data_IF_085675437947
#
_entry.id   IF_085675437947
#
_cell.length_a   1.000
_cell.length_b   1.000
_cell.length_c   1.000
_cell.angle_alpha   90.00
_cell.angle_beta   90.00
_cell.angle_gamma   90.00
#
_symmetry.space_group_name_H-M   'P 1'
#
loop_
_entity.id
_entity.type
_entity.pdbx_description
1 polymer ?
#
# COMPACT_ATOMS: atom_id res chain seq x y z
N UNK A 1 0.87 1.42 -28.66
CA UNK A 1 -0.69 2.00 -27.86
C UNK A 1 -0.90 1.95 -26.47
N UNK A 2 -0.59 2.22 -25.52
CA UNK A 2 -1.13 2.12 -24.08
C UNK A 2 -2.66 2.04 -23.96
N UNK A 3 -2.86 1.06 -23.76
CA UNK A 3 -5.13 1.03 -23.56
C UNK A 3 -4.82 1.62 -22.03
N UNK A 4 -5.83 3.04 -22.53
CA UNK A 4 -6.03 3.72 -21.35
C UNK A 4 -6.59 3.14 -20.18
N UNK A 5 -6.23 2.62 -18.87
CA UNK A 5 -6.44 2.27 -17.87
C UNK A 5 -7.54 3.22 -17.59
N UNK A 6 -8.62 3.07 -17.72
CA UNK A 6 -9.95 3.54 -17.37
C UNK A 6 -9.90 3.94 -15.85
N UNK A 7 -9.77 5.20 -15.34
CA UNK A 7 -9.13 5.44 -13.95
C UNK A 7 -9.82 4.38 -12.94
N UNK A 8 -8.69 3.68 -12.15
CA UNK A 8 -8.73 3.28 -11.53
C UNK A 8 -9.38 3.83 -10.14
N UNK A 9 -10.45 3.33 -9.80
CA UNK A 9 -11.35 4.00 -8.30
C UNK A 9 -11.81 2.89 -7.45
N UNK A 10 -10.49 2.36 -6.59
CA UNK A 10 -10.34 1.59 -5.60
C UNK A 10 -10.61 1.82 -4.45
N UNK A 11 -11.56 0.85 -3.70
CA UNK A 11 -12.39 0.92 -2.76
C UNK A 11 -11.85 1.33 -1.24
N UNK A 12 -10.15 0.85 -1.72
CA UNK A 12 -9.58 1.02 -0.72
C UNK A 12 -7.67 0.90 -1.10
N UNK A 13 -7.03 1.93 -0.99
CA UNK A 13 -5.36 2.41 -1.20
C UNK A 13 -4.37 2.17 0.05
N UNK A 14 -3.86 0.67 0.20
CA UNK A 14 -2.72 0.56 1.50
C UNK A 14 -1.56 0.52 0.91
N UNK A 15 -0.30 1.18 1.04
CA UNK A 15 0.99 1.29 0.99
C UNK A 15 1.37 0.57 1.83
N UNK A 16 2.29 -0.78 1.60
CA UNK A 16 3.42 -1.32 2.61
C UNK A 16 4.61 -0.89 2.35
N UNK A 17 4.99 0.06 3.75
CA UNK A 17 6.37 0.32 3.88
C UNK A 17 7.30 -0.80 4.31
N UNK A 18 8.79 -0.49 4.20
CA UNK A 18 9.66 -0.90 4.82
C UNK A 18 10.68 -0.05 5.12
N UNK A 19 11.87 -0.16 4.10
CA UNK A 19 12.78 0.33 4.06
C UNK A 19 12.87 1.88 3.99
N UNK A 20 13.32 2.83 4.84
CA UNK A 20 13.02 3.98 4.48
C UNK A 20 11.78 4.55 4.72
N UNK A 21 10.94 4.13 5.43
CA UNK A 21 9.13 3.86 5.65
C UNK A 21 8.98 5.45 5.92
N UNK A 22 9.72 6.00 7.12
CA UNK A 22 9.74 7.37 7.32
C UNK A 22 9.20 8.43 6.38
N UNK A 23 10.52 8.41 5.83
CA UNK A 23 10.99 9.34 4.26
C UNK A 23 9.70 9.36 3.39
N UNK A 24 9.24 7.96 2.84
CA UNK A 24 7.91 7.48 1.82
C UNK A 24 7.00 7.81 2.81
N UNK A 25 6.25 6.97 4.12
CA UNK A 25 4.88 7.94 4.77
C UNK A 25 4.90 9.36 4.93
N UNK A 26 6.28 10.32 4.74
CA UNK A 26 5.60 11.64 4.57
C UNK A 26 5.57 11.94 3.48
N UNK A 27 6.13 11.69 2.36
CA UNK A 27 5.23 12.33 1.10
C UNK A 27 4.20 11.25 0.36
N UNK A 28 3.72 10.10 0.97
CA UNK A 28 2.43 9.49 1.16
C UNK A 28 1.66 10.43 2.12
N UNK A 29 1.48 11.17 3.06
CA UNK A 29 1.04 12.40 3.80
C UNK A 29 0.68 13.62 2.79
N UNK A 30 1.87 13.93 2.31
CA UNK A 30 1.98 15.51 1.53
C UNK A 30 0.60 14.69 -0.27
N UNK A 31 0.57 13.68 -0.68
CA UNK A 31 -0.44 13.32 -1.48
C UNK A 31 -1.64 13.28 -0.95
N UNK A 32 -2.11 12.51 0.00
CA UNK A 32 -2.81 12.58 0.51
C UNK A 32 -3.54 14.05 0.87
N UNK A 33 -3.10 14.79 1.08
CA UNK A 33 -3.40 16.50 1.39
C UNK A 33 -4.43 16.65 -0.49
N UNK A 34 -3.71 16.31 -1.30
CA UNK A 34 -4.62 16.76 -2.94
C UNK A 34 -5.10 15.22 -3.54
N UNK A 35 -5.25 14.16 -2.53
CA UNK A 35 -5.65 13.36 -3.22
C UNK A 35 -7.39 12.69 -3.35
N UNK A 36 -8.27 12.51 -3.86
CA UNK A 36 -9.43 12.00 -3.81
C UNK A 36 -9.86 11.00 -2.72
N UNK A 37 -9.03 10.30 -2.40
CA UNK A 37 -9.17 8.94 -1.56
C UNK A 37 -7.63 8.78 -1.02
N UNK A 38 -7.56 9.21 0.02
CA UNK A 38 -6.34 9.21 0.80
C UNK A 38 -5.79 7.83 0.82
N UNK A 39 -4.69 7.47 0.73
CA UNK A 39 -4.24 6.11 0.73
C UNK A 39 -3.51 6.14 2.20
N UNK A 40 -3.63 4.78 2.90
CA UNK A 40 -3.14 4.34 4.15
C UNK A 40 -2.30 3.96 4.18
N UNK A 41 -1.44 3.66 5.20
CA UNK A 41 0.11 2.55 5.08
C UNK A 41 0.02 1.79 6.22
N UNK A 42 0.93 1.03 6.20
CA UNK A 42 1.56 -0.20 7.02
C UNK A 42 3.42 -0.29 7.23
N UNK A 43 3.64 -0.67 8.27
CA UNK A 43 5.04 -0.87 8.06
C UNK A 43 5.44 -2.30 8.21
N UNK A 44 6.00 -3.12 7.23
CA UNK A 44 6.71 -4.69 7.22
C UNK A 44 7.83 -4.37 7.95
N UNK A 45 8.14 -4.73 9.00
CA UNK A 45 8.94 -4.89 9.94
C UNK A 45 10.16 -5.43 9.59
N UNK A 46 9.84 -6.75 8.69
CA UNK A 46 10.88 -7.46 8.11
C UNK A 46 11.15 -7.67 6.67
N UNK A 47 11.18 -6.33 6.38
CA UNK A 47 11.47 -6.39 4.70
C UNK A 47 12.44 -6.94 4.39
N UNK A 48 13.64 -7.66 4.86
CA UNK A 48 14.83 -8.50 4.33
C UNK A 48 14.27 -9.79 3.74
N UNK A 49 12.49 -10.26 4.36
CA UNK A 49 12.26 -11.67 4.13
C UNK A 49 11.29 -11.13 2.91
N UNK A 50 12.17 -10.76 2.26
CA UNK A 50 11.78 -10.03 0.59
C UNK A 50 10.03 -9.78 0.09
N UNK A 51 9.48 -9.48 -1.23
CA UNK A 51 8.36 -8.82 -1.63
C UNK A 51 7.33 -9.32 -0.59
N UNK A 52 7.49 -11.26 -0.99
CA UNK A 52 6.21 -11.54 -0.43
C UNK A 52 5.92 -11.45 1.31
N UNK A 53 6.43 -11.07 1.73
CA UNK A 53 6.55 -10.96 3.59
C UNK A 53 5.45 -9.49 3.38
N UNK A 54 6.15 -8.29 2.65
CA UNK A 54 4.98 -7.24 2.46
C UNK A 54 3.79 -7.05 1.78
N UNK A 55 3.53 -8.00 0.69
CA UNK A 55 2.14 -8.49 0.04
C UNK A 55 1.20 -9.54 0.72
N UNK A 56 1.83 -10.47 1.96
CA UNK A 56 1.20 -11.31 2.95
C UNK A 56 0.77 -10.74 3.98
N UNK A 57 1.63 -9.29 4.56
CA UNK A 57 1.34 -8.53 5.37
C UNK A 57 0.06 -7.27 5.21
N UNK A 58 0.04 -7.17 3.55
CA UNK A 58 -0.89 -5.76 3.50
C UNK A 58 -2.38 -6.86 2.91
N UNK A 59 -2.41 -8.04 2.90
CA UNK A 59 -3.19 -8.42 2.50
C UNK A 59 -3.91 -9.35 4.03
N UNK A 60 -3.47 -9.55 5.12
CA UNK A 60 -3.83 -9.64 6.11
C UNK A 60 -3.60 -8.15 7.02
N UNK A 61 -4.03 -7.44 6.72
CA UNK A 61 -4.19 -5.58 7.06
C UNK A 61 -5.75 -5.41 6.21
N UNK A 62 -6.30 -5.85 5.57
CA UNK A 62 -7.59 -5.81 5.23
C UNK A 62 -8.65 -6.27 6.25
N UNK A 63 -9.89 -5.50 6.16
CA UNK A 63 -10.51 -6.37 6.79
C UNK A 63 -11.25 -7.81 6.25
N UNK A 64 -10.64 -8.08 5.12
CA UNK A 64 -11.47 -9.46 4.39
C UNK A 64 -10.48 -10.59 4.87
N UNK A 65 -11.48 -11.21 4.67
CA UNK A 65 -10.93 -12.93 5.44
C UNK A 65 -9.90 -13.29 4.02
N UNK A 66 -8.99 -12.65 3.56
CA UNK A 66 -7.95 -13.29 2.45
C UNK A 66 -6.39 -13.53 3.32
N UNK A 67 -6.92 -14.94 2.77
CA UNK A 67 -6.28 -16.08 2.92
C UNK A 67 -4.58 -15.88 1.89
N UNK A 68 -3.89 -15.33 2.57
CA UNK A 68 -2.45 -15.18 2.30
C UNK A 68 -1.88 -16.60 2.19
N UNK A 69 -2.08 -17.52 1.81
CA UNK A 69 -1.86 -18.97 1.24
C UNK A 69 -0.93 -19.24 0.21
#
# INVERSE_FOLDING_TARGET
MIHSIQGIDPVEVLGVTGFYSDAVEKEIQLINQCAHRPMTFIRNSNPELGQSSSVRLGLESLKGDYDAL
#
